data_IF_223839430228
#
_entry.id   IF_223839430228
#
_cell.length_a   1.000
_cell.length_b   1.000
_cell.length_c   1.000
_cell.angle_alpha   90.00
_cell.angle_beta   90.00
_cell.angle_gamma   90.00
#
_symmetry.space_group_name_H-M   'P 1'
#
loop_
_entity.id
_entity.type
_entity.pdbx_description
1 polymer ?
#
# COMPACT_ATOMS: atom_id res chain seq x y z
N UNK A 1 2.97 22.48 -1.80
CA UNK A 1 3.35 21.73 -2.72
C UNK A 1 4.56 20.84 -2.11
N UNK A 2 4.38 19.28 -1.66
CA UNK A 2 5.31 18.93 -1.89
C UNK A 2 6.26 18.46 -3.11
N UNK A 3 7.27 19.54 -3.45
CA UNK A 3 8.49 18.83 -4.15
C UNK A 3 8.50 17.70 -3.77
N UNK A 4 8.00 16.33 -4.83
CA UNK A 4 8.94 15.11 -4.92
C UNK A 4 10.08 15.21 -4.80
N UNK A 5 11.22 15.65 -3.34
CA UNK A 5 12.84 14.92 -3.40
C UNK A 5 12.70 13.88 -4.54
N UNK A 6 13.05 14.25 -5.74
CA UNK A 6 13.37 13.16 -6.50
C UNK A 6 14.58 12.53 -6.28
N UNK A 7 14.49 11.45 -5.93
CA UNK A 7 15.91 10.62 -5.65
C UNK A 7 16.36 10.67 -6.96
N UNK A 8 17.66 9.89 -6.79
CA UNK A 8 18.40 9.25 -7.98
C UNK A 8 17.44 8.47 -9.28
N UNK A 9 17.24 7.35 -8.70
CA UNK A 9 16.26 6.92 -9.32
C UNK A 9 14.96 6.87 -10.01
N UNK A 10 14.51 7.99 -8.69
CA UNK A 10 12.84 8.69 -9.97
C UNK A 10 13.19 9.57 -10.77
N UNK A 11 14.63 10.54 -11.12
CA UNK A 11 14.71 11.14 -12.13
C UNK A 11 15.48 10.17 -13.23
N UNK A 12 16.18 9.33 -12.89
CA UNK A 12 16.39 8.17 -13.94
C UNK A 12 14.86 7.55 -14.57
N UNK A 13 14.27 7.21 -13.57
CA UNK A 13 12.80 6.44 -14.33
C UNK A 13 11.73 7.59 -14.98
N UNK A 14 11.97 8.74 -14.77
CA UNK A 14 11.23 9.71 -15.30
C UNK A 14 12.25 9.96 -16.84
N UNK A 15 13.41 9.98 -16.56
CA UNK A 15 13.96 10.82 -17.42
C UNK A 15 13.30 9.34 -18.96
N UNK A 16 14.33 8.16 -18.33
CA UNK A 16 13.46 7.35 -19.38
C UNK A 16 11.51 7.01 -19.84
N UNK A 17 10.88 7.34 -19.05
CA UNK A 17 9.61 7.32 -19.24
C UNK A 17 8.72 8.86 -19.89
N UNK A 18 9.56 9.49 -20.32
CA UNK A 18 9.69 10.94 -20.84
C UNK A 18 10.39 10.52 -22.50
N UNK A 19 11.63 10.00 -22.63
CA UNK A 19 11.86 9.48 -23.52
C UNK A 19 10.64 8.30 -24.08
N UNK A 20 10.26 7.90 -23.84
CA UNK A 20 9.23 6.31 -23.84
C UNK A 20 7.84 7.34 -23.93
N UNK A 21 7.62 8.48 -24.14
CA UNK A 21 6.25 9.07 -24.07
C UNK A 21 6.52 10.58 -25.56
N UNK A 22 5.83 10.21 -26.68
CA UNK A 22 6.58 11.25 -27.53
C UNK A 22 5.04 12.23 -27.24
N UNK A 23 4.26 12.20 -26.25
CA UNK A 23 3.45 13.10 -25.85
C UNK A 23 3.48 13.26 -24.83
N UNK A 24 4.44 13.20 -24.00
CA UNK A 24 4.96 13.78 -22.74
C UNK A 24 5.31 15.42 -22.53
N UNK A 25 5.44 16.59 -23.16
CA UNK A 25 5.46 17.70 -23.29
C UNK A 25 5.31 18.55 -22.78
N UNK A 26 4.45 18.13 -21.20
CA UNK A 26 3.74 18.80 -20.07
C UNK A 26 4.90 18.90 -18.75
N UNK A 27 4.60 20.08 -18.32
CA UNK A 27 5.50 20.20 -17.02
C UNK A 27 3.99 20.69 -15.94
N UNK A 28 4.32 19.77 -15.11
CA UNK A 28 4.86 18.85 -15.01
C UNK A 28 5.03 17.96 -15.57
N UNK A 29 5.59 16.57 -15.45
CA UNK A 29 5.50 15.30 -16.96
C UNK A 29 4.13 14.24 -16.21
N UNK A 30 2.92 15.29 -16.91
CA UNK A 30 1.49 13.98 -16.84
C UNK A 30 1.00 14.19 -18.84
N UNK A 31 0.56 13.14 -18.35
CA UNK A 31 -0.80 12.65 -19.22
C UNK A 31 -1.31 13.41 -19.40
N UNK A 32 -2.31 13.46 -20.54
CA UNK A 32 -3.62 14.28 -20.78
C UNK A 32 -4.35 13.53 -19.97
N UNK A 33 -4.69 12.63 -20.09
CA UNK A 33 -5.37 11.96 -19.16
C UNK A 33 -4.81 10.28 -18.49
N UNK A 34 -5.50 9.88 -17.34
CA UNK A 34 -4.22 8.69 -16.79
C UNK A 34 -4.63 8.07 -17.02
N UNK A 35 -5.15 7.09 -17.94
CA UNK A 35 -5.52 6.18 -18.38
C UNK A 35 -4.71 6.19 -19.60
N UNK A 36 -3.45 6.84 -19.86
CA UNK A 36 -2.80 6.98 -21.12
C UNK A 36 -1.73 6.30 -20.85
N UNK A 37 -1.17 6.27 -19.33
CA UNK A 37 -0.18 5.67 -18.50
C UNK A 37 -0.50 4.15 -18.35
N UNK A 38 -1.67 3.75 -18.86
CA UNK A 38 -1.66 2.35 -18.70
C UNK A 38 -1.51 1.54 -19.68
N UNK A 39 -1.22 0.48 -19.69
CA UNK A 39 -1.05 -0.71 -21.27
C UNK A 39 -2.38 -0.43 -22.14
N UNK A 40 -2.29 -0.12 -23.52
CA UNK A 40 -3.07 0.40 -24.34
C UNK A 40 -4.31 -1.21 -24.50
N UNK A 41 -3.92 -2.29 -24.27
CA UNK A 41 -4.81 -3.78 -23.66
C UNK A 41 -6.08 -3.61 -22.91
N UNK A 42 -5.18 -2.82 -21.59
CA UNK A 42 -5.73 -2.92 -20.68
C UNK A 42 -6.60 -1.41 -20.12
N UNK A 43 -6.80 -0.16 -21.20
CA UNK A 43 -7.19 0.56 -21.02
C UNK A 43 -8.74 0.67 -20.70
N UNK A 44 -9.51 0.17 -21.56
CA UNK A 44 -10.87 0.01 -21.05
C UNK A 44 -11.00 -1.17 -19.56
N UNK A 45 -10.80 -2.34 -19.66
CA UNK A 45 -10.71 -2.81 -18.42
C UNK A 45 -10.44 -1.84 -17.11
N UNK A 46 -9.32 -0.86 -17.32
CA UNK A 46 -8.72 0.00 -15.99
C UNK A 46 -10.44 0.98 -15.82
N UNK A 47 -10.81 1.49 -16.90
CA UNK A 47 -11.75 2.56 -16.50
C UNK A 47 -12.87 1.76 -15.60
N UNK A 48 -13.14 0.58 -16.54
CA UNK A 48 -14.65 -0.24 -15.78
C UNK A 48 -13.86 -0.34 -14.56
N UNK A 49 -12.72 -0.91 -13.68
CA UNK A 49 -12.48 -1.10 -12.58
C UNK A 49 -12.39 0.59 -11.96
N UNK A 50 -12.36 1.38 -12.55
CA UNK A 50 -12.43 2.53 -11.76
C UNK A 50 -13.59 2.29 -11.37
N UNK A 51 -14.58 2.32 -12.38
CA UNK A 51 -16.01 2.35 -11.92
C UNK A 51 -16.83 1.47 -10.82
N UNK A 52 -15.99 -0.06 -10.68
CA UNK A 52 -16.53 -0.65 -10.37
C UNK A 52 -16.36 -0.64 -8.80
N UNK A 53 -14.78 -0.43 -9.12
CA UNK A 53 -14.40 -0.40 -7.29
C UNK A 53 -14.33 0.82 -6.86
N UNK A 54 -14.99 2.04 -7.44
CA UNK A 54 -15.00 3.26 -6.99
C UNK A 54 -13.90 3.71 -6.51
N UNK A 55 -13.10 2.96 -7.83
CA UNK A 55 -11.27 3.81 -7.24
C UNK A 55 -10.84 5.33 -7.27
N UNK A 56 -11.08 6.07 -6.38
CA UNK A 56 -10.49 7.45 -6.35
C UNK A 56 -9.29 7.56 -6.78
N UNK A 57 -9.11 8.29 -8.05
CA UNK A 57 -7.78 8.72 -8.39
C UNK A 57 -7.20 9.87 -8.19
N UNK A 58 -5.80 10.17 -7.18
CA UNK A 58 -5.60 10.87 -6.57
C UNK A 58 -5.16 12.27 -8.00
N UNK A 59 -5.02 13.48 -7.05
CA UNK A 59 -4.49 14.50 -8.23
C UNK A 59 -3.01 14.27 -9.13
N UNK A 60 -2.46 12.89 -8.85
CA UNK A 60 -0.87 12.99 -9.41
C UNK A 60 -1.57 11.43 -10.36
N UNK A 61 -2.49 11.26 -10.59
CA UNK A 61 -2.49 9.84 -11.24
C UNK A 61 -2.15 9.63 -12.64
N UNK A 62 -2.39 10.94 -13.88
CA UNK A 62 -1.45 11.26 -14.55
C UNK A 62 -0.35 11.19 -14.54
N UNK A 63 0.53 11.53 -13.73
CA UNK A 63 1.95 11.78 -13.90
C UNK A 63 2.69 10.51 -14.05
N UNK A 64 3.89 10.58 -14.66
CA UNK A 64 4.34 9.57 -15.31
C UNK A 64 4.84 8.51 -14.46
N UNK A 65 5.31 8.97 -12.94
CA UNK A 65 5.71 7.76 -12.03
C UNK A 65 4.46 8.00 -10.92
N UNK A 66 3.37 7.88 -11.65
CA UNK A 66 2.24 7.47 -10.81
C UNK A 66 1.79 6.30 -10.08
N UNK A 67 2.23 5.59 -8.61
CA UNK A 67 2.51 4.60 -7.98
C UNK A 67 0.97 4.19 -7.94
N UNK A 68 -0.38 4.72 -8.32
CA UNK A 68 -1.65 4.32 -7.97
C UNK A 68 -1.65 3.82 -9.71
N UNK A 69 -1.07 4.12 -11.20
CA UNK A 69 -1.55 3.98 -12.34
C UNK A 69 -0.69 2.43 -12.64
N UNK A 70 0.59 2.30 -11.68
CA UNK A 70 1.51 1.00 -11.69
C UNK A 70 0.93 -0.06 -11.06
N UNK A 71 0.37 0.59 -10.02
CA UNK A 71 -0.43 -0.90 -9.20
C UNK A 71 -1.82 -1.47 -10.04
N UNK A 72 -2.65 -0.44 -10.79
CA UNK A 72 -3.00 -0.16 -11.78
C UNK A 72 -2.70 -1.71 -13.03
N UNK A 73 -1.78 -0.99 -13.65
CA UNK A 73 -0.84 -2.05 -14.92
C UNK A 73 -0.34 -2.96 -14.17
N UNK A 74 0.31 -3.50 -13.00
CA UNK A 74 0.56 -4.69 -12.44
C UNK A 74 -0.18 -5.77 -12.47
N UNK A 75 -1.69 -5.40 -11.66
CA UNK A 75 -2.08 -5.97 -11.22
C UNK A 75 -3.94 -6.24 -12.32
N UNK A 76 -3.82 -5.31 -13.14
CA UNK A 76 -5.07 -5.52 -14.30
C UNK A 76 -5.15 -7.15 -14.49
N UNK A 77 -4.12 -7.28 -15.35
CA UNK A 77 -5.13 -8.78 -16.20
C UNK A 77 -4.90 -9.73 -15.30
N UNK A 78 -4.67 -9.72 -13.95
CA UNK A 78 -5.66 -10.68 -12.92
C UNK A 78 -7.02 -10.22 -12.51
N UNK A 79 -7.31 -9.11 -12.86
CA UNK A 79 -8.76 -8.73 -12.80
C UNK A 79 -9.91 -9.84 -13.42
N UNK A 80 -9.55 -10.57 -14.65
CA UNK A 80 -10.15 -11.22 -15.10
C UNK A 80 -9.63 -12.05 -15.74
N UNK A 81 -8.74 -12.38 -15.81
CA UNK A 81 -7.21 -13.52 -16.08
C UNK A 81 -7.55 -14.25 -15.29
N UNK A 82 -6.30 -15.75 -15.13
CA UNK A 82 -6.33 -16.62 -14.55
C UNK A 82 -4.77 -16.33 -13.41
N UNK A 83 -5.26 -16.66 -12.14
CA UNK A 83 -4.26 -16.16 -10.89
C UNK A 83 -3.37 -17.12 -10.41
N UNK A 84 -3.66 -18.03 -11.31
CA UNK A 84 -2.65 -19.35 -10.49
C UNK A 84 -0.77 -18.96 -10.64
N UNK A 85 -0.74 -18.15 -12.08
CA UNK A 85 0.77 -18.17 -11.04
C UNK A 85 0.79 -17.06 -9.94
N UNK A 86 -0.15 -15.76 -10.11
CA UNK A 86 0.26 -14.94 -9.23
C UNK A 86 -0.30 -15.41 -7.79
N UNK A 87 -1.26 -16.54 -7.90
CA UNK A 87 -1.08 -17.16 -6.20
C UNK A 87 -0.07 -18.14 -6.17
N UNK A 88 0.93 -18.87 -7.01
CA UNK A 88 2.13 -19.56 -6.42
C UNK A 88 3.25 -18.52 -6.24
N UNK A 89 3.29 -17.01 -6.73
CA UNK A 89 4.06 -16.15 -6.31
C UNK A 89 3.90 -15.51 -5.00
N UNK A 90 2.35 -15.16 -5.02
CA UNK A 90 1.80 -14.62 -3.49
C UNK A 90 2.08 -15.72 -2.20
N UNK A 91 1.55 -16.91 -2.73
CA UNK A 91 2.31 -18.27 -1.54
C UNK A 91 3.65 -18.39 -1.26
N UNK A 92 4.31 -17.89 -2.62
CA UNK A 92 5.96 -18.19 -1.75
C UNK A 92 6.36 -16.90 -0.87
N UNK A 93 6.35 -15.79 -1.10
CA UNK A 93 6.37 -14.54 -0.38
C UNK A 93 5.83 -14.60 0.64
N UNK A 94 4.38 -15.26 0.74
CA UNK A 94 3.60 -14.53 2.31
C UNK A 94 3.91 -16.54 3.11
N UNK A 95 4.55 -17.40 2.53
CA UNK A 95 5.16 -18.47 3.44
C UNK A 95 4.14 -19.35 3.12
N UNK A 96 2.74 -18.88 2.87
CA UNK A 96 1.64 -19.90 3.17
C UNK A 96 1.11 -20.18 1.59
N UNK A 97 0.50 -21.28 1.54
CA UNK A 97 0.01 -21.76 0.23
C UNK A 97 -2.03 -21.24 0.19
N UNK A 98 -1.47 -20.14 -1.03
CA UNK A 98 -2.88 -19.74 -1.39
C UNK A 98 -3.60 -19.63 -2.21
N UNK A 99 -4.66 -19.85 -2.73
CA UNK A 99 -5.44 -19.42 -4.12
C UNK A 99 -6.20 -17.82 -3.88
N UNK A 100 -5.87 -16.88 -5.04
CA UNK A 100 -6.21 -15.40 -5.18
C UNK A 100 -7.55 -15.92 -5.92
N UNK A 101 -8.77 -15.43 -5.68
CA UNK A 101 -10.22 -15.57 -5.82
C UNK A 101 -10.43 -14.05 -6.69
N UNK A 102 -9.91 -13.40 -5.77
CA UNK A 102 -10.75 -11.80 -6.41
C UNK A 102 -9.30 -10.92 -5.96
N UNK A 103 -9.19 -9.49 -6.65
CA UNK A 103 -8.26 -8.68 -7.21
C UNK A 103 -9.11 -7.50 -7.23
N UNK A 104 -9.03 -6.03 -5.66
CA UNK A 104 -9.60 -5.11 -5.62
C UNK A 104 -8.33 -4.09 -6.41
N UNK A 105 -8.82 -2.88 -6.44
CA UNK A 105 -7.90 -1.81 -6.42
C UNK A 105 -8.69 -0.11 -5.56
N UNK A 106 -7.51 -0.29 -4.56
CA UNK A 106 -8.23 1.48 -4.24
C UNK A 106 -8.91 0.92 -2.90
N UNK A 107 -8.60 0.01 -2.50
CA UNK A 107 -10.30 -0.57 -1.55
C UNK A 107 -10.17 0.41 -0.17
N UNK A 108 -11.21 0.80 0.21
CA UNK A 108 -11.22 0.81 1.25
C UNK A 108 -11.83 0.36 1.86
N UNK A 109 -11.30 0.09 3.43
CA UNK A 109 -12.47 -0.61 4.30
C UNK A 109 -13.51 0.13 5.41
N UNK A 110 -14.61 -0.59 5.64
CA UNK A 110 -15.75 -0.04 6.00
C UNK A 110 -15.30 0.69 6.92
N UNK A 111 -16.16 1.58 7.15
CA UNK A 111 -15.66 2.61 8.14
C UNK A 111 -15.55 2.00 9.72
N UNK A 112 -16.40 1.28 10.15
CA UNK A 112 -16.18 0.69 11.23
C UNK A 112 -15.24 -0.03 11.81
N UNK A 113 -14.34 -0.25 10.39
CA UNK A 113 -13.00 -1.26 10.65
C UNK A 113 -11.89 -0.66 11.34
N UNK A 114 -11.97 0.65 10.58
CA UNK A 114 -10.47 1.46 11.19
C UNK A 114 -11.19 2.63 12.31
N UNK A 115 -12.23 3.09 11.69
CA UNK A 115 -12.92 4.19 12.58
C UNK A 115 -12.60 5.42 11.97
N UNK A 116 -12.61 5.33 10.98
CA UNK A 116 -11.79 7.07 9.82
C UNK A 116 -13.41 7.29 10.01
N UNK A 117 -13.83 6.85 9.44
CA UNK A 117 -15.42 7.11 8.52
C UNK A 117 -16.29 7.56 9.04
N UNK A 118 -17.04 8.12 8.85
CA UNK A 118 -18.81 8.03 9.58
C UNK A 118 -19.93 7.12 9.08
N UNK A 119 -19.44 6.50 8.06
CA UNK A 119 -20.31 5.28 6.95
C UNK A 119 -19.74 4.41 6.89
N UNK A 120 -20.08 3.33 6.38
CA UNK A 120 -19.23 1.85 5.74
C UNK A 120 -18.25 2.89 3.88
N UNK A 121 -18.57 4.03 3.50
CA UNK A 121 -17.96 4.65 2.45
C UNK A 121 -17.55 6.26 2.96
N UNK A 122 -16.62 6.56 2.24
CA UNK A 122 -15.91 8.16 2.38
C UNK A 122 -16.78 9.40 1.56
N UNK A 123 -16.84 10.32 2.54
CA UNK A 123 -17.83 10.84 2.02
C UNK A 123 -16.24 11.99 0.20
N UNK A 124 -16.72 12.65 -0.48
CA UNK A 124 -16.19 12.57 -1.30
C UNK A 124 -14.56 13.50 -0.34
N UNK A 125 -15.12 14.49 0.14
CA UNK A 125 -13.94 15.24 0.83
C UNK A 125 -13.36 14.18 2.14
N UNK A 126 -13.96 12.84 2.45
CA UNK A 126 -13.30 12.23 3.58
C UNK A 126 -12.14 11.72 3.45
N UNK A 127 -11.25 11.61 4.29
CA UNK A 127 -9.60 11.01 3.88
C UNK A 127 -10.25 9.66 4.77
N UNK A 128 -9.74 8.25 4.05
CA UNK A 128 -9.53 7.29 4.19
C UNK A 128 -8.61 6.24 4.25
N UNK A 129 -7.66 5.59 4.72
CA UNK A 129 -7.10 4.63 4.11
C UNK A 129 -7.76 3.99 3.54
N UNK A 130 -6.92 3.52 1.85
CA UNK A 130 -7.30 2.96 0.82
C UNK A 130 -5.99 1.82 0.90
N UNK A 131 -6.15 0.41 0.70
CA UNK A 131 -5.33 -0.72 0.20
C UNK A 131 -5.25 -0.42 -1.26
N UNK A 132 -3.76 -0.17 -1.78
CA UNK A 132 -3.75 0.15 -3.17
C UNK A 132 -4.17 -1.56 -4.20
N UNK A 133 -3.96 -2.13 -3.72
CA UNK A 133 -4.25 -3.96 -4.08
C UNK A 133 -4.92 -4.74 -3.08
N UNK A 134 -5.89 -5.11 -2.98
CA UNK A 134 -6.39 -6.13 -2.37
C UNK A 134 -6.65 -7.92 -2.88
N UNK A 135 -5.98 -8.64 -2.48
CA UNK A 135 -6.69 -9.62 -3.24
C UNK A 135 -7.15 -10.50 -2.13
N UNK A 136 -8.13 -10.97 -2.17
CA UNK A 136 -8.83 -12.12 -1.68
C UNK A 136 -9.07 -13.36 -2.20
N UNK A 137 -8.56 -14.32 -0.88
CA UNK A 137 -8.03 -15.55 -1.03
C UNK A 137 -8.72 -16.51 -0.21
N UNK A 138 -7.90 -17.56 -0.55
CA UNK A 138 -8.57 -18.98 -0.22
C UNK A 138 -7.31 -19.93 0.15
N UNK A 139 -7.04 -20.60 1.23
CA UNK A 139 -6.11 -21.50 1.82
C UNK A 139 -6.54 -22.78 1.19
N UNK A 140 -5.41 -23.38 1.28
CA UNK A 140 -5.97 -25.25 0.90
C UNK A 140 -6.65 -25.58 1.70
N UNK A 141 -6.85 -25.46 3.12
CA UNK A 141 -7.99 -25.91 3.75
C UNK A 141 -9.13 -25.55 3.91
N UNK A 142 -9.47 -24.44 3.30
CA UNK A 142 -11.02 -23.80 2.85
C UNK A 142 -10.99 -22.44 3.42
N UNK A 143 -9.90 -22.11 4.53
CA UNK A 143 -10.27 -21.12 5.38
C UNK A 143 -10.00 -19.67 4.39
N UNK A 144 -10.68 -18.00 4.63
CA UNK A 144 -10.68 -17.14 3.89
C UNK A 144 -9.76 -16.74 4.22
N UNK A 145 -8.62 -15.84 3.34
CA UNK A 145 -7.84 -15.07 3.17
C UNK A 145 -7.93 -13.78 2.55
N UNK A 146 -7.33 -12.64 3.35
CA UNK A 146 -6.61 -11.29 2.62
C UNK A 146 -5.13 -11.42 2.09
N UNK A 147 -4.61 -10.50 1.06
CA UNK A 147 -3.49 -10.05 1.01
C UNK A 147 -3.37 -8.45 0.49
N UNK A 148 -2.80 -7.68 1.65
CA UNK A 148 -3.06 -6.88 1.25
C UNK A 148 -1.47 -5.87 0.80
N UNK A 149 -1.80 -4.83 -0.33
CA UNK A 149 -0.57 -4.54 -1.09
C UNK A 149 -0.50 -3.35 -0.99
N UNK A 150 0.47 -2.96 -0.89
CA UNK A 150 0.87 -1.38 -0.61
C UNK A 150 2.26 -1.56 -2.12
N UNK A 151 2.12 0.02 -2.50
CA UNK A 151 2.35 -1.01 -4.19
C UNK A 151 3.42 0.56 -4.22
N UNK A 152 4.66 0.77 -4.68
CA UNK A 152 5.45 1.22 -4.60
C UNK A 152 6.31 1.74 -5.74
N UNK A 153 6.19 2.43 -6.72
CA UNK A 153 7.38 2.81 -7.59
C UNK A 153 8.51 3.83 -7.41
N UNK A 154 8.45 4.62 -7.53
CA UNK A 154 9.82 5.89 -7.48
C UNK A 154 9.75 6.64 -6.17
N UNK A 155 8.66 6.49 -5.31
CA UNK A 155 8.49 7.17 -3.79
C UNK A 155 10.18 7.09 -2.91
N UNK A 156 10.38 7.92 -1.97
CA UNK A 156 11.27 8.36 -0.96
C UNK A 156 10.94 7.32 0.08
N UNK A 157 9.98 7.20 0.11
CA UNK A 157 9.26 6.22 1.64
C UNK A 157 7.66 6.07 1.89
N UNK A 158 7.57 6.40 2.45
CA UNK A 158 6.23 6.02 3.24
C UNK A 158 5.38 7.14 3.63
N UNK A 159 4.06 7.71 3.47
CA UNK A 159 3.92 8.83 3.91
C UNK A 159 3.72 8.92 5.62
N UNK A 160 4.10 10.21 5.85
CA UNK A 160 4.38 10.41 7.10
C UNK A 160 3.42 10.86 8.57
N UNK A 161 3.88 10.94 9.36
CA UNK A 161 2.33 10.80 10.22
C UNK A 161 1.75 12.37 10.43
N UNK A 162 1.07 12.98 9.46
CA UNK A 162 0.45 14.43 9.89
C UNK A 162 0.14 14.95 11.28
N UNK A 163 0.18 14.09 12.52
CA UNK A 163 -0.32 14.08 13.59
C UNK A 163 1.00 14.80 14.16
N UNK A 164 2.19 14.10 13.89
CA UNK A 164 3.40 14.64 14.34
C UNK A 164 3.24 16.06 14.31
N UNK A 165 3.20 16.53 13.39
CA UNK A 165 3.24 18.36 12.74
C UNK A 165 2.11 18.76 12.55
N UNK A 166 0.82 18.09 13.04
CA UNK A 166 -0.29 19.09 13.38
C UNK A 166 -0.36 20.45 14.67
N UNK A 167 -0.51 21.57 13.99
CA UNK A 167 -0.72 22.71 14.86
C UNK A 167 -1.83 22.50 16.10
N UNK A 168 -2.76 21.34 16.14
CA UNK A 168 -4.03 20.54 17.10
C UNK A 168 -3.44 19.71 17.62
N UNK A 169 -2.24 19.43 17.82
CA UNK A 169 -1.92 17.98 18.48
C UNK A 169 -1.29 18.67 19.74
N UNK A 170 -2.07 18.81 20.87
CA UNK A 170 -1.60 19.18 21.87
C UNK A 170 -1.05 18.19 22.99
N UNK A 171 -0.75 16.92 22.51
CA UNK A 171 0.05 16.20 23.25
C UNK A 171 1.36 15.53 22.37
N UNK A 172 2.21 16.55 22.18
CA UNK A 172 3.08 16.62 20.84
C UNK A 172 4.40 15.23 21.88
N UNK A 173 4.04 15.28 23.01
CA UNK A 173 5.02 14.69 24.38
C UNK A 173 5.18 13.16 23.78
N UNK A 174 3.56 12.63 23.28
CA UNK A 174 2.92 11.30 22.99
C UNK A 174 3.94 10.91 21.42
N UNK A 175 4.04 12.12 20.99
CA UNK A 175 5.00 11.65 19.69
C UNK A 175 6.73 11.90 19.89
N UNK A 176 6.93 12.38 21.14
CA UNK A 176 8.87 12.26 21.32
C UNK A 176 9.05 11.17 22.47
N UNK A 177 7.97 10.41 22.82
CA UNK A 177 8.22 9.20 23.42
C UNK A 177 7.29 7.89 22.88
N UNK A 178 8.09 6.65 22.49
CA UNK A 178 7.47 5.54 22.50
C UNK A 178 6.76 4.63 23.72
N UNK A 179 7.26 4.94 24.77
CA UNK A 179 6.85 4.71 25.88
C UNK A 179 5.47 5.79 26.45
N UNK A 180 5.58 6.59 26.02
CA UNK A 180 4.09 7.34 26.32
C UNK A 180 3.19 6.72 25.40
N UNK A 181 3.54 6.80 23.81
CA UNK A 181 2.36 6.44 23.33
C UNK A 181 1.83 4.92 23.71
N UNK A 182 2.80 4.13 24.08
CA UNK A 182 2.73 2.35 24.33
C UNK A 182 1.68 2.27 25.24
N UNK A 183 1.94 3.31 26.94
CA UNK A 183 1.20 3.43 28.05
C UNK A 183 0.44 4.48 28.26
N UNK A 184 -0.17 5.41 26.92
CA UNK A 184 -1.37 5.75 26.61
C UNK A 184 -1.58 5.98 25.07
N UNK A 185 -2.02 4.86 24.57
CA UNK A 185 -2.20 5.32 23.39
C UNK A 185 -3.47 6.00 22.82
N UNK A 186 -4.16 6.41 23.76
CA UNK A 186 -5.44 6.68 23.50
C UNK A 186 -4.78 8.81 23.87
N UNK A 187 -3.92 8.58 23.73
CA UNK A 187 -3.25 10.14 23.62
C UNK A 187 -2.90 10.40 22.90
N UNK A 188 -3.00 9.57 21.96
CA UNK A 188 -2.52 9.94 20.40
C UNK A 188 -3.22 10.77 19.30
N UNK A 189 -2.68 12.13 19.02
CA UNK A 189 -3.62 12.94 18.36
C UNK A 189 -4.42 12.24 16.88
N UNK A 190 -3.77 10.71 16.64
CA UNK A 190 -4.47 9.99 15.15
C UNK A 190 -5.46 9.25 15.97
N UNK A 191 -5.81 9.91 17.04
CA UNK A 191 -7.14 8.56 17.65
C UNK A 191 -8.60 9.45 17.60
N UNK A 192 -8.53 11.07 17.66
CA UNK A 192 -9.31 12.12 17.16
C UNK A 192 -8.92 12.54 16.72
N UNK A 193 -8.69 13.23 15.40
CA UNK A 193 -7.95 14.51 14.69
C UNK A 193 -8.90 15.47 14.90
N UNK A 194 -8.74 16.78 14.92
CA UNK A 194 -9.56 18.00 15.01
C UNK A 194 -10.47 17.58 13.85
N UNK A 195 -11.81 17.64 14.30
CA UNK A 195 -13.53 17.95 12.83
C UNK A 195 -13.67 16.64 13.36
N UNK A 196 -12.89 15.22 13.27
CA UNK A 196 -13.46 13.99 13.36
C UNK A 196 -14.35 13.76 14.72
N UNK A 197 -15.13 12.98 14.31
CA UNK A 197 -16.48 12.94 15.51
C UNK A 197 -16.13 11.15 15.99
N UNK A 198 -15.83 10.24 15.50
CA UNK A 198 -15.36 8.86 15.54
C UNK A 198 -13.67 9.09 16.17
N UNK A 199 -13.63 7.76 17.06
CA UNK A 199 -12.40 7.38 17.38
C UNK A 199 -11.86 6.75 16.37
N UNK A 200 -10.64 6.87 15.88
CA UNK A 200 -10.03 5.69 14.91
C UNK A 200 -9.36 4.50 16.03
N UNK A 201 -9.68 3.48 15.81
CA UNK A 201 -9.52 2.26 16.50
C UNK A 201 -8.23 1.60 16.08
N UNK A 202 -7.07 2.12 15.34
CA UNK A 202 -5.76 1.40 15.30
C UNK A 202 -4.79 0.64 16.67
N UNK A 203 -5.62 1.81 17.29
CA UNK A 203 -4.59 1.22 19.08
C UNK A 203 -4.94 -0.16 19.77
N UNK A 204 -6.54 0.01 19.80
CA UNK A 204 -7.44 -0.74 19.92
C UNK A 204 -7.35 -2.11 18.95
N UNK A 205 -7.01 -1.79 17.58
CA UNK A 205 -6.72 -3.30 16.93
C UNK A 205 -5.64 -4.25 17.52
N UNK A 206 -4.55 -3.18 17.44
CA UNK A 206 -3.38 -3.84 17.72
C UNK A 206 -3.18 -4.16 19.32
N UNK A 207 -3.73 -4.06 20.04
CA UNK A 207 -4.00 -4.48 21.77
C UNK A 207 -4.97 -5.49 21.43
N UNK A 208 -6.09 -5.49 20.60
CA UNK A 208 -6.52 -6.34 20.97
C UNK A 208 -6.04 -7.94 20.31
N UNK A 209 -4.87 -7.35 19.34
CA UNK A 209 -4.63 -8.64 18.14
C UNK A 209 -3.30 -9.46 19.36
N UNK A 210 -2.58 -8.53 20.21
CA UNK A 210 -1.34 -8.48 20.93
C UNK A 210 -0.90 -9.08 22.43
N UNK A 211 -2.35 -8.27 23.12
CA UNK A 211 -2.60 -7.85 24.36
C UNK A 211 -2.24 -6.43 24.63
N UNK A 212 -1.02 -5.88 23.87
CA UNK A 212 -0.60 -4.56 24.37
C UNK A 212 -0.56 -4.08 22.60
N UNK A 213 -0.15 -2.73 22.72
CA UNK A 213 0.52 -1.94 21.62
C UNK A 213 1.72 -2.40 21.73
N UNK A 214 2.63 -1.98 22.66
CA UNK A 214 3.65 -2.31 22.69
C UNK A 214 4.35 -4.13 22.48
N UNK A 215 3.18 -4.81 22.81
CA UNK A 215 3.68 -6.31 22.59
C UNK A 215 3.39 -6.31 20.44
N UNK A 216 2.15 -5.76 20.16
CA UNK A 216 2.66 -5.80 18.75
C UNK A 216 3.70 -4.88 18.03
N UNK A 217 4.80 -3.83 18.56
CA UNK A 217 5.54 -3.75 18.06
C UNK A 217 6.58 -3.36 18.96
N UNK A 218 7.34 -4.62 19.67
CA UNK A 218 8.24 -5.44 20.08
C UNK A 218 9.58 -4.99 20.19
N UNK A 219 9.94 -4.39 18.91
CA UNK A 219 11.25 -3.56 18.00
C UNK A 219 11.55 -2.28 18.22
N UNK A 220 10.37 -1.48 18.85
CA UNK A 220 10.56 -0.50 19.48
C UNK A 220 11.00 0.31 20.29
N UNK A 221 12.21 1.11 19.80
CA UNK A 221 12.82 2.01 21.20
C UNK A 221 12.01 2.80 21.86
N UNK A 222 11.85 2.51 23.47
CA UNK A 222 11.11 2.60 23.83
C UNK A 222 11.77 4.01 24.16
N UNK A 223 12.69 4.19 24.68
CA UNK A 223 13.36 5.42 24.81
C UNK A 223 13.84 6.49 23.97
N UNK A 224 13.06 6.07 22.63
CA UNK A 224 13.10 7.04 21.44
C UNK A 224 11.55 7.55 21.13
N UNK A 225 12.03 8.44 19.94
CA UNK A 225 10.19 9.14 19.21
C UNK A 225 9.50 7.79 18.72
N UNK A 226 7.94 8.14 19.10
CA UNK A 226 7.26 7.43 18.32
C UNK A 226 7.27 6.62 17.07
N UNK A 227 7.36 5.25 16.84
CA UNK A 227 7.60 4.73 15.59
C UNK A 227 7.00 5.13 14.54
N UNK A 228 5.99 5.41 14.70
CA UNK A 228 5.25 6.09 13.43
C UNK A 228 4.83 7.49 13.49
N UNK A 229 5.54 7.94 13.97
CA UNK A 229 5.79 9.83 13.72
C UNK A 229 6.50 10.01 12.30
N UNK A 230 7.47 9.06 11.58
CA UNK A 230 7.80 8.81 10.61
C UNK A 230 7.32 8.23 9.63
N UNK A 231 7.75 7.64 8.69
CA UNK A 231 8.32 6.48 7.72
C UNK A 231 6.78 5.56 8.24
N UNK A 232 6.62 4.82 9.04
CA UNK A 232 6.27 3.75 9.86
C UNK A 232 4.34 3.79 9.68
N UNK A 233 4.20 5.12 9.33
CA UNK A 233 2.69 5.63 9.93
C UNK A 233 1.63 4.58 8.52
N UNK A 234 1.92 5.32 7.48
CA UNK A 234 0.93 4.12 5.82
C UNK A 234 1.82 2.72 6.69
N UNK A 235 2.59 1.70 6.74
CA UNK A 235 2.70 0.41 6.76
C UNK A 235 1.60 0.51 8.06
N UNK A 236 1.43 0.83 9.14
CA UNK A 236 0.75 0.84 10.50
C UNK A 236 -0.72 0.75 9.90
N UNK A 237 -1.11 1.81 9.16
CA UNK A 237 -2.60 1.42 9.02
C UNK A 237 -2.68 0.59 8.26
N UNK A 238 -2.04 0.14 6.79
CA UNK A 238 -2.28 -1.12 6.26
C UNK A 238 -2.32 -2.45 7.17
N UNK A 239 -1.85 -2.49 8.31
CA UNK A 239 -1.04 -3.60 8.83
C UNK A 239 -2.78 -3.68 10.15
N UNK A 240 -3.23 -2.42 10.51
CA UNK A 240 -4.03 -2.27 11.49
C UNK A 240 -5.46 -2.63 10.26
N UNK A 241 -5.64 -2.65 9.33
CA UNK A 241 -6.44 -3.30 8.37
C UNK A 241 -6.98 -4.42 8.09
N UNK A 242 -5.55 -5.42 8.14
CA UNK A 242 -5.49 -6.93 7.72
C UNK A 242 -5.66 -7.55 9.46
N UNK A 243 -5.23 -7.19 10.40
CA UNK A 243 -5.69 -7.39 11.81
C UNK A 243 -6.81 -6.95 11.86
N UNK A 244 -7.26 -5.71 11.56
CA UNK A 244 -8.95 -5.78 11.33
C UNK A 244 -9.93 -6.92 10.89
N UNK A 245 -9.28 -7.19 9.76
CA UNK A 245 -10.26 -8.27 8.59
C UNK A 245 -10.37 -9.52 9.51
N UNK A 246 -9.05 -10.04 10.50
CA UNK A 246 -9.16 -10.72 11.13
C UNK A 246 -9.78 -10.92 12.56
N UNK A 247 -9.82 -9.71 13.12
CA UNK A 247 -10.93 -9.45 14.48
C UNK A 247 -12.04 -9.68 14.55
N UNK A 248 -12.47 -8.61 12.83
CA UNK A 248 -14.42 -9.20 12.62
C UNK A 248 -14.64 -10.28 12.06
N UNK A 249 -13.63 -11.30 12.08
CA UNK A 249 -14.56 -12.86 11.36
C UNK A 249 -14.44 -12.21 10.06
N UNK A 250 -14.17 -11.29 9.13
CA UNK A 250 -14.08 -11.01 7.16
C UNK A 250 -12.96 -12.06 6.81
N UNK A 251 -12.46 -12.33 7.47
CA UNK A 251 -11.14 -13.85 6.93
C UNK A 251 -10.61 -13.99 8.29
N UNK A 252 -10.24 -15.39 7.66
CA UNK A 252 -9.49 -16.20 9.01
C UNK A 252 -7.78 -15.67 9.09
N UNK A 253 -7.38 -15.19 7.80
CA UNK A 253 -5.84 -14.73 7.89
C UNK A 253 -5.86 -14.04 6.87
N UNK A 254 -4.99 -12.32 7.37
CA UNK A 254 -4.55 -11.78 6.46
C UNK A 254 -3.17 -11.21 6.48
N UNK A 255 -2.39 -10.77 5.66
CA UNK A 255 -1.27 -10.15 5.11
C UNK A 255 -1.01 -8.91 4.55
N UNK A 256 -0.39 -8.01 5.21
CA UNK A 256 0.24 -7.16 5.00
C UNK A 256 1.48 -7.05 4.29
N UNK A 257 1.48 -6.51 2.66
CA UNK A 257 2.73 -7.08 1.75
C UNK A 257 3.42 -5.66 0.94
N UNK A 258 4.35 -5.31 0.85
CA UNK A 258 5.06 -4.48 0.15
C UNK A 258 5.49 -5.04 -1.49
N UNK A 259 4.47 -4.16 -2.42
CA UNK A 259 5.22 -4.58 -3.46
C UNK A 259 5.83 -3.43 -4.26
N UNK A 260 6.88 -3.25 -4.38
CA UNK A 260 8.53 -2.27 -4.77
C UNK A 260 8.77 -2.44 -6.42
N UNK A 261 8.98 -1.55 -7.29
CA UNK A 261 9.66 -1.54 -7.96
C UNK A 261 11.17 -2.56 -7.58
N UNK A 262 11.94 -3.41 -8.26
CA UNK A 262 12.95 -3.81 -7.51
C UNK A 262 13.73 -2.82 -7.96
N UNK A 263 14.21 -2.22 -8.33
CA UNK A 263 15.47 -1.19 -8.57
C UNK A 263 15.18 0.02 -7.39
N UNK A 264 13.98 0.09 -6.68
CA UNK A 264 13.95 1.65 -5.92
C UNK A 264 14.52 1.03 -4.34
N UNK A 265 15.75 1.60 -3.95
CA UNK A 265 16.04 1.50 -3.06
C UNK A 265 16.13 2.41 -1.85
N UNK A 266 15.33 3.25 -1.91
CA UNK A 266 14.88 4.18 -0.99
C UNK A 266 13.33 3.28 -0.37
N UNK A 267 12.79 2.62 -0.93
CA UNK A 267 11.72 2.50 -0.03
C UNK A 267 12.08 0.90 0.82
N UNK A 268 13.06 0.30 0.08
CA UNK A 268 13.69 -1.25 0.98
C UNK A 268 14.24 -0.51 2.18
N UNK A 269 14.77 0.04 2.68
CA UNK A 269 15.54 0.70 3.93
C UNK A 269 14.10 1.57 4.76
N UNK A 270 12.97 1.73 4.31
CA UNK A 270 12.54 2.10 4.88
C UNK A 270 11.24 0.88 5.68
N UNK A 271 11.29 -0.07 4.77
CA UNK A 271 10.23 -1.24 5.20
C UNK A 271 10.98 -2.12 5.67
N UNK A 272 12.62 -2.41 5.69
CA UNK A 272 13.09 -2.99 6.47
C UNK A 272 13.47 -2.03 7.89
N UNK A 273 13.25 -1.21 8.04
CA UNK A 273 12.97 -0.27 9.51
C UNK A 273 11.61 -0.36 10.30
N UNK A 274 10.63 -0.36 8.63
CA UNK A 274 9.44 -1.00 9.71
C UNK A 274 9.18 -2.72 9.86
N UNK A 275 10.09 -3.45 9.69
CA UNK A 275 10.32 -5.11 9.93
C UNK A 275 10.86 -5.22 10.96
N UNK A 276 11.75 -4.51 11.73
CA UNK A 276 12.18 -4.55 12.47
C UNK A 276 11.17 -3.90 13.68
N UNK A 277 10.62 -3.44 13.33
CA UNK A 277 9.09 -3.33 14.79
C UNK A 277 8.57 -4.11 15.25
N UNK A 278 8.19 -5.23 14.20
CA UNK A 278 7.43 -6.58 14.15
C UNK A 278 7.85 -7.55 14.98
N UNK A 279 6.98 -8.34 15.79
CA UNK A 279 7.16 -9.76 16.69
C UNK A 279 8.09 -10.31 15.56
N UNK A 280 7.87 -10.17 14.47
CA UNK A 280 8.44 -11.49 13.55
C UNK A 280 8.58 -10.46 12.47
N UNK A 281 9.92 -10.40 11.90
CA UNK A 281 10.30 -9.80 10.45
C UNK A 281 9.60 -10.32 9.45
N UNK A 282 8.97 -11.45 9.60
CA UNK A 282 8.51 -12.62 8.18
C UNK A 282 7.19 -11.52 8.21
N UNK A 283 6.60 -11.36 8.90
CA UNK A 283 5.35 -10.42 8.91
C UNK A 283 5.35 -8.95 8.12
N UNK A 284 6.46 -8.57 7.51
CA UNK A 284 6.78 -7.40 6.61
C UNK A 284 7.41 -8.61 5.17
N UNK A 285 6.44 -9.02 4.46
CA UNK A 285 6.98 -9.89 3.36
C UNK A 285 6.87 -8.72 1.99
N UNK A 286 7.76 -8.86 1.47
CA UNK A 286 8.11 -7.69 -0.09
C UNK A 286 7.93 -8.69 -1.60
N UNK A 287 6.70 -8.78 -2.26
CA UNK A 287 6.83 -8.45 -3.26
C UNK A 287 7.33 -7.88 -4.78
N UNK A 288 8.29 -8.67 -4.94
CA UNK A 288 8.80 -7.42 -6.26
C UNK A 288 8.33 -7.87 -7.21
N UNK A 289 8.38 -6.04 -8.01
CA UNK A 289 7.64 -6.31 -9.15
C UNK A 289 7.25 -6.64 -10.35
N UNK A 290 8.74 -7.20 -10.30
CA UNK A 290 9.55 -7.94 -11.89
C UNK A 290 8.31 -9.63 -11.41
N UNK A 291 7.89 -10.19 -10.00
CA UNK A 291 7.41 -11.17 -9.31
C UNK A 291 6.10 -11.14 -10.06
N UNK A 292 5.01 -10.03 -10.31
CA UNK A 292 3.77 -9.99 -10.69
C UNK A 292 4.13 -9.83 -12.26
N UNK A 293 5.20 -9.24 -12.49
CA UNK A 293 5.02 -9.18 -14.32
C UNK A 293 5.42 -10.59 -14.96
N UNK A 294 6.18 -11.25 -14.06
CA UNK A 294 6.35 -13.15 -14.92
C UNK A 294 5.30 -13.80 -14.68
N UNK A 295 4.35 -13.37 -13.66
CA UNK A 295 3.19 -14.55 -13.13
C UNK A 295 2.31 -13.85 -14.35
N UNK A 296 2.13 -12.59 -14.84
CA UNK A 296 1.42 -12.29 -16.28
C UNK A 296 1.66 -12.74 -17.06
N UNK A 297 3.34 -13.27 -17.82
CA UNK A 297 4.26 -13.46 -18.66
C UNK A 297 3.24 -15.16 -18.61
N UNK A 298 3.73 -15.90 -17.80
CA UNK A 298 3.09 -16.93 -17.27
C UNK A 298 1.47 -17.67 -17.74
N UNK A 299 1.14 -16.47 -17.99
CA UNK A 299 -0.74 -16.55 -17.57
C UNK A 299 -0.99 -16.07 -19.24
N UNK A 300 0.10 -15.94 -19.78
CA UNK A 300 -0.12 -15.37 -21.74
C UNK A 300 -0.09 -13.98 -21.56
N UNK A 301 -0.25 -13.34 -21.14
CA UNK A 301 0.49 -11.65 -20.96
C UNK A 301 1.49 -11.34 -21.40
N UNK A 302 2.13 -11.30 -22.01
CA UNK A 302 3.69 -11.84 -22.79
C UNK A 302 3.56 -10.17 -23.54
N UNK A 303 2.78 -9.77 -24.24
CA UNK A 303 3.35 -8.19 -25.06
C UNK A 303 2.95 -7.34 -23.83
N UNK A 304 1.89 -7.65 -22.93
CA UNK A 304 1.88 -6.67 -21.59
C UNK A 304 3.17 -6.49 -20.92
N UNK A 305 3.43 -8.27 -20.50
CA UNK A 305 4.74 -7.94 -19.61
C UNK A 305 6.17 -7.29 -20.28
N UNK A 306 5.99 -7.38 -21.56
CA UNK A 306 7.32 -7.02 -22.50
C UNK A 306 7.19 -5.14 -22.21
N UNK A 307 6.07 -4.87 -22.00
CA UNK A 307 5.74 -3.21 -22.17
C UNK A 307 5.97 -3.05 -21.09
N UNK A 308 5.04 -3.81 -19.78
CA UNK A 308 5.97 -3.52 -18.45
C UNK A 308 7.48 -3.45 -18.38
N UNK A 309 8.29 -4.59 -18.50
CA UNK A 309 9.36 -4.29 -18.45
C UNK A 309 10.03 -3.04 -19.14
N UNK A 310 9.80 -2.90 -20.75
CA UNK A 310 10.64 -1.70 -20.98
C UNK A 310 10.10 -0.10 -20.40
N UNK A 311 8.86 -0.09 -20.46
CA UNK A 311 8.16 1.39 -19.87
C UNK A 311 8.60 1.10 -18.34
N UNK A 312 8.95 0.46 -17.36
CA UNK A 312 9.48 0.78 -16.21
C UNK A 312 11.07 0.07 -15.70
N UNK A 313 11.72 -0.08 -16.77
CA UNK A 313 12.79 -0.63 -16.55
C UNK A 313 12.97 -2.10 -15.49
N UNK A 314 12.12 -2.90 -15.56
CA UNK A 314 12.01 -3.89 -14.92
C UNK A 314 12.23 -4.85 -15.99
N UNK A 315 13.68 -5.00 -15.64
CA UNK A 315 14.18 -5.87 -16.95
C UNK A 315 14.97 -7.79 -16.02
N UNK A 316 14.67 -8.53 -16.26
CA UNK A 316 15.04 -9.55 -15.61
C UNK A 316 16.53 -8.99 -15.46
N UNK A 317 17.26 -9.47 -13.87
CA UNK A 317 18.40 -9.70 -13.54
C UNK A 317 19.40 -10.60 -14.38
N UNK A 318 20.12 -10.69 -14.70
CA UNK A 318 21.45 -10.68 -15.47
C UNK A 318 21.37 -11.85 -14.14
#
# INVERSE_FOLDING_TARGET
MSAFKRTRFARELRAHMEDWSADACRRPPMWSHWSEGIHPDCRDLAREVQVADEVRLHKHAAHLLSSQVFALNLFLPFREGSRTALSERVSRTVGTRLLVEEVRFEWVPPGALLGELEGDRPGADEPATAVDVVMWSRLADGRRAAVLVEVKLSEDGFTSCNGRVSRWNRRQDVCESAEALFGDPNACYLRRPKGKRRDRRYWEIFAGSHGSVGDAFPGADLDGPCPFAGNAQQPMRNLAIARALEQEGMVDVAWFVLCAHDDNPDVAGHWNAWAVLLPDPDMAPLLPASAVIDAGDAEGYGAWATWMRERYRLDEAE
#
